data_IF_555947766175
#
_entry.id   IF_555947766175
#
_cell.length_a   1.000
_cell.length_b   1.000
_cell.length_c   1.000
_cell.angle_alpha   90.00
_cell.angle_beta   90.00
_cell.angle_gamma   90.00
#
_symmetry.space_group_name_H-M   'P 1'
#
loop_
_entity.id
_entity.type
_entity.pdbx_description
1 polymer ?
#
# COMPACT_ATOMS: atom_id res chain seq x y z
N UNK A 1 -30.43 34.62 -38.47
CA UNK A 1 -29.86 34.79 -37.60
C UNK A 1 -30.26 34.06 -36.38
N UNK A 2 -31.55 34.68 -35.52
CA UNK A 2 -31.61 34.15 -34.42
C UNK A 2 -31.30 32.33 -34.06
N UNK A 3 -31.94 31.74 -35.01
CA UNK A 3 -31.71 30.34 -34.56
C UNK A 3 -30.10 29.50 -34.66
N UNK A 4 -28.98 30.43 -34.82
CA UNK A 4 -27.84 29.73 -34.80
C UNK A 4 -27.11 30.17 -34.02
N UNK A 5 -27.77 31.10 -33.15
CA UNK A 5 -27.38 31.59 -31.20
C UNK A 5 -28.00 30.41 -30.25
N UNK A 6 -28.86 29.83 -30.59
CA UNK A 6 -29.74 28.71 -29.48
C UNK A 6 -28.95 27.16 -29.96
N UNK A 7 -28.10 26.96 -30.94
CA UNK A 7 -27.86 25.62 -31.43
C UNK A 7 -26.18 25.91 -30.91
N UNK A 8 -25.46 27.18 -30.69
CA UNK A 8 -24.11 27.22 -29.98
C UNK A 8 -24.37 27.31 -28.72
N UNK A 9 -25.35 28.05 -28.14
CA UNK A 9 -25.55 28.05 -26.20
C UNK A 9 -25.85 26.50 -26.06
N UNK A 10 -26.70 25.61 -26.99
CA UNK A 10 -26.64 24.40 -26.31
C UNK A 10 -25.44 23.42 -26.23
N UNK A 11 -25.05 23.81 -27.27
CA UNK A 11 -22.98 22.65 -27.40
C UNK A 11 -22.57 23.17 -26.21
N UNK A 12 -22.76 24.75 -25.79
CA UNK A 12 -21.74 24.48 -25.43
C UNK A 12 -21.83 24.19 -23.95
N UNK A 13 -23.34 23.89 -23.28
CA UNK A 13 -23.60 23.50 -22.39
C UNK A 13 -23.35 21.50 -21.97
N UNK A 14 -23.27 21.25 -22.95
CA UNK A 14 -23.28 19.80 -23.11
C UNK A 14 -21.37 19.95 -22.65
N UNK A 15 -20.22 20.16 -23.40
CA UNK A 15 -19.36 20.13 -22.78
C UNK A 15 -19.00 20.23 -21.63
N UNK A 16 -19.24 21.33 -20.68
CA UNK A 16 -19.08 21.44 -19.17
C UNK A 16 -19.23 20.88 -18.49
N UNK A 17 -20.40 19.36 -18.86
CA UNK A 17 -21.02 18.59 -17.77
C UNK A 17 -19.94 17.14 -17.75
N UNK A 18 -19.20 16.89 -18.38
CA UNK A 18 -18.30 16.00 -18.51
C UNK A 18 -17.21 15.62 -17.37
N UNK A 19 -16.55 16.47 -16.47
CA UNK A 19 -15.80 16.31 -15.90
C UNK A 19 -16.63 16.06 -14.07
N UNK A 20 -17.07 15.21 -14.12
CA UNK A 20 -17.17 14.54 -13.09
C UNK A 20 -16.45 13.47 -12.73
N UNK A 21 -15.01 14.16 -12.75
CA UNK A 21 -13.77 13.46 -11.94
C UNK A 21 -14.75 13.13 -10.77
N UNK A 22 -15.64 11.85 -10.23
CA UNK A 22 -15.39 11.59 -9.55
C UNK A 22 -13.94 11.55 -8.40
N UNK A 23 -13.45 12.34 -8.20
CA UNK A 23 -12.82 12.40 -6.94
C UNK A 23 -13.13 11.79 -5.80
N UNK A 24 -13.30 10.51 -5.64
CA UNK A 24 -13.75 9.56 -4.20
C UNK A 24 -13.20 10.29 -3.16
N UNK A 25 -14.04 10.47 -2.25
CA UNK A 25 -13.63 11.15 -0.94
C UNK A 25 -12.19 10.50 -0.91
N UNK A 26 -11.28 11.09 -0.17
CA UNK A 26 -9.71 10.23 -0.67
C UNK A 26 -9.75 9.13 0.80
N UNK A 27 -10.02 8.64 0.45
CA UNK A 27 -10.15 7.16 1.39
C UNK A 27 -8.77 7.36 2.15
N UNK A 28 -9.05 7.08 3.33
CA UNK A 28 -8.13 7.47 4.66
C UNK A 28 -7.85 5.99 4.65
N UNK A 29 -6.34 6.20 4.74
CA UNK A 29 -5.25 5.02 5.03
C UNK A 29 -5.84 4.18 6.35
N UNK A 30 -6.44 2.58 6.09
CA UNK A 30 -7.05 2.39 7.16
C UNK A 30 -6.29 1.61 8.40
N UNK A 31 -6.21 1.75 9.42
CA UNK A 31 -5.15 1.20 10.70
C UNK A 31 -4.88 -0.35 10.18
N UNK A 32 -3.82 -0.45 11.13
CA UNK A 32 -3.11 -1.80 10.82
C UNK A 32 -4.06 -3.03 11.32
N UNK A 33 -4.31 -3.58 10.33
CA UNK A 33 -5.09 -5.09 10.65
C UNK A 33 -4.69 -6.04 11.58
N UNK A 34 -5.58 -7.10 11.90
CA UNK A 34 -5.07 -7.53 13.03
C UNK A 34 -4.70 -8.57 12.73
N UNK A 35 -3.42 -9.32 13.06
CA UNK A 35 -2.44 -10.72 13.04
C UNK A 35 -3.34 -11.35 12.50
N UNK A 36 -4.51 -12.06 12.73
CA UNK A 36 -5.41 -13.13 12.17
C UNK A 36 -5.29 -12.87 10.25
N UNK A 37 -5.42 -11.56 9.62
CA UNK A 37 -5.42 -11.06 8.76
C UNK A 37 -4.23 -11.60 8.32
N UNK A 38 -2.84 -11.51 8.70
CA UNK A 38 -1.73 -11.41 8.19
C UNK A 38 -1.64 -13.19 7.09
N UNK A 39 -0.83 -13.05 6.27
CA UNK A 39 -1.07 -13.94 5.55
C UNK A 39 0.63 -14.55 5.44
N UNK A 40 1.34 -13.13 4.94
CA UNK A 40 2.87 -13.57 4.79
C UNK A 40 3.95 -12.51 5.49
N UNK A 41 4.89 -12.96 5.72
CA UNK A 41 6.26 -12.14 6.28
C UNK A 41 7.22 -11.85 5.57
N UNK A 42 8.02 -11.12 5.12
CA UNK A 42 8.95 -10.75 4.20
C UNK A 42 10.19 -9.90 4.81
N UNK A 43 11.52 -10.58 4.64
CA UNK A 43 12.64 -9.46 5.46
C UNK A 43 13.35 -9.05 4.45
N UNK A 44 13.80 -7.86 3.87
CA UNK A 44 14.71 -7.14 2.99
C UNK A 44 15.73 -7.06 4.01
N UNK A 45 16.87 -7.51 3.88
CA UNK A 45 18.15 -7.30 4.12
C UNK A 45 18.50 -5.85 3.89
N UNK A 46 17.90 -5.77 2.49
CA UNK A 46 19.29 -4.72 2.00
C UNK A 46 18.63 -3.22 2.54
N UNK A 47 17.13 -3.05 3.13
CA UNK A 47 16.86 -2.11 3.36
C UNK A 47 16.41 -2.34 4.61
N UNK A 48 16.87 -3.18 5.68
CA UNK A 48 16.60 -3.65 6.97
C UNK A 48 15.18 -2.94 6.66
N UNK A 49 14.02 -3.74 6.19
CA UNK A 49 12.38 -3.73 6.50
C UNK A 49 12.08 -5.16 7.17
N UNK A 50 10.92 -5.12 7.66
CA UNK A 50 10.40 -6.69 7.85
C UNK A 50 8.92 -5.75 7.13
N UNK A 51 8.60 -6.45 6.03
CA UNK A 51 7.06 -6.24 5.91
C UNK A 51 6.14 -7.26 5.85
N UNK A 52 4.94 -6.95 7.03
CA UNK A 52 4.17 -7.62 7.23
C UNK A 52 2.77 -7.61 6.00
N UNK A 53 2.48 -8.63 5.32
CA UNK A 53 1.62 -8.65 4.43
C UNK A 53 0.06 -9.23 4.72
N UNK A 54 -0.89 -8.53 4.80
CA UNK A 54 -2.28 -8.55 5.11
C UNK A 54 -3.05 -8.91 3.71
N UNK A 55 -3.95 -9.64 4.01
CA UNK A 55 -5.64 -9.99 3.12
C UNK A 55 -6.24 -9.43 3.73
N UNK A 56 -6.96 -8.57 3.77
CA UNK A 56 -8.76 -8.22 4.44
C UNK A 56 -9.73 -8.46 3.81
N UNK A 57 -9.61 -9.31 2.88
CA UNK A 57 -10.96 -9.79 2.26
C UNK A 57 -10.76 -11.57 2.75
N UNK A 58 -9.82 -12.23 3.23
CA UNK A 58 -9.31 -13.23 3.82
C UNK A 58 -9.48 -14.26 2.33
N UNK A 59 -8.85 -13.71 1.36
CA UNK A 59 -8.64 -14.53 -0.09
C UNK A 59 -7.62 -14.76 -0.30
N UNK A 60 -6.07 -14.88 0.61
CA UNK A 60 -5.48 -14.67 0.24
C UNK A 60 -4.21 -13.72 -0.44
N UNK A 61 -5.01 -12.70 -1.11
CA UNK A 61 -4.41 -12.18 -2.18
C UNK A 61 -4.18 -10.40 -1.22
N UNK A 62 -2.77 -9.97 -1.41
CA UNK A 62 -2.39 -9.60 -0.28
C UNK A 62 -3.02 -7.86 -1.06
N UNK A 63 -3.21 -7.34 0.25
CA UNK A 63 -4.28 -5.56 -0.11
C UNK A 63 -3.85 -5.01 1.05
N UNK A 64 -3.12 -5.13 1.66
CA UNK A 64 -2.73 -4.01 2.88
C UNK A 64 -1.20 -4.54 3.43
N UNK A 65 -0.03 -3.87 2.98
CA UNK A 65 0.86 -4.10 3.84
C UNK A 65 1.68 -2.91 4.96
N UNK A 66 2.71 -3.38 5.96
CA UNK A 66 2.88 -2.55 6.65
C UNK A 66 4.62 -2.68 7.00
N UNK A 67 5.16 -1.95 6.60
CA UNK A 67 6.65 -1.87 6.57
C UNK A 67 7.72 -1.49 7.90
N UNK A 68 8.44 -2.53 8.65
CA UNK A 68 9.07 -1.98 9.49
C UNK A 68 10.47 -1.63 9.43
N UNK A 69 11.05 -0.79 10.23
CA UNK A 69 12.31 -1.28 10.45
C UNK A 69 12.67 -2.16 11.35
N UNK A 70 13.78 -3.01 11.16
CA UNK A 70 14.17 -4.12 12.21
C UNK A 70 15.69 -3.36 12.38
N UNK A 71 15.08 -3.67 14.37
CA UNK A 71 15.87 -2.99 14.99
C UNK A 71 17.40 -4.38 15.14
N UNK A 72 17.09 -5.46 15.60
CA UNK A 72 17.76 -6.12 15.85
C UNK A 72 17.67 -7.73 14.64
N UNK A 73 18.56 -8.47 14.89
CA UNK A 73 18.52 -9.83 14.00
C UNK A 73 19.17 -10.97 15.15
N UNK A 74 17.92 -11.54 15.42
CA UNK A 74 18.84 -13.15 16.65
C UNK A 74 18.22 -14.22 15.63
N UNK A 75 19.43 -15.26 16.27
CA UNK A 75 18.46 -16.52 15.54
C UNK A 75 17.69 -17.19 17.10
N UNK A 76 16.81 -18.24 16.73
CA UNK A 76 15.96 -18.93 17.98
C UNK A 76 17.40 -20.32 17.91
N UNK A 77 16.99 -21.00 19.05
CA UNK A 77 17.33 -21.95 19.81
C UNK A 77 17.65 -23.33 18.62
N UNK A 78 16.45 -23.15 17.11
CA UNK A 78 16.51 -23.76 16.00
C UNK A 78 17.54 -23.37 15.11
N UNK A 79 18.33 -22.29 15.23
CA UNK A 79 18.64 -21.66 14.38
C UNK A 79 18.04 -20.69 13.68
N UNK A 80 16.25 -20.79 13.23
CA UNK A 80 15.09 -19.95 12.52
C UNK A 80 16.20 -18.01 13.10
N UNK A 81 15.88 -17.77 11.72
CA UNK A 81 16.34 -15.60 12.47
C UNK A 81 14.83 -15.67 13.15
N UNK A 82 15.10 -14.22 13.77
CA UNK A 82 14.22 -13.61 14.79
C UNK A 82 14.15 -12.45 14.45
N UNK A 83 13.31 -11.50 14.11
CA UNK A 83 13.64 -10.66 13.80
C UNK A 83 12.44 -9.06 14.97
N UNK A 84 13.47 -8.62 15.40
CA UNK A 84 12.96 -7.56 16.41
C UNK A 84 13.00 -6.16 15.96
N UNK A 85 11.42 -5.90 15.59
CA UNK A 85 11.19 -4.64 14.47
C UNK A 85 10.98 -3.42 15.94
N UNK A 86 10.71 -2.32 14.91
CA UNK A 86 10.61 -1.19 15.14
C UNK A 86 8.61 -1.56 15.75
N UNK A 87 7.96 -0.69 16.91
CA UNK A 87 6.53 -0.81 17.03
C UNK A 87 5.81 -0.07 16.36
N UNK A 88 6.06 0.91 15.32
CA UNK A 88 5.45 1.52 14.55
C UNK A 88 5.56 1.47 12.57
N UNK A 89 5.27 0.95 11.88
CA UNK A 89 5.31 1.41 10.34
C UNK A 89 6.05 2.40 10.04
N UNK A 90 7.22 2.51 9.14
CA UNK A 90 7.64 3.23 7.98
C UNK A 90 6.84 3.75 7.22
N UNK A 91 6.24 2.61 6.72
CA UNK A 91 5.08 3.28 5.20
C UNK A 91 3.88 1.99 5.26
N UNK A 92 2.96 2.42 5.01
CA UNK A 92 2.22 1.34 4.09
C UNK A 92 1.76 1.70 2.77
N UNK A 93 1.32 0.31 2.17
CA UNK A 93 0.54 0.24 1.07
C UNK A 93 -0.65 -0.04 1.21
N UNK A 94 -1.78 0.65 0.62
CA UNK A 94 -3.03 -0.01 0.05
C UNK A 94 -3.71 0.62 -0.45
N UNK A 95 -4.74 0.05 -1.00
CA UNK A 95 -5.41 0.84 -2.36
C UNK A 95 -4.24 1.52 -3.95
N UNK A 96 -3.62 0.30 -3.94
CA UNK A 96 -2.46 0.76 -4.66
C UNK A 96 -1.54 2.03 -4.43
N UNK A 97 -1.65 2.44 -3.23
CA UNK A 97 -1.44 3.96 -3.01
C UNK A 97 0.14 3.70 -1.74
N UNK A 98 1.37 4.04 -1.70
CA UNK A 98 2.72 4.04 -1.08
C UNK A 98 2.07 5.35 0.48
N UNK A 99 2.18 4.93 1.26
CA UNK A 99 1.98 5.74 2.52
C UNK A 99 3.26 6.41 3.30
N UNK A 100 3.67 6.95 3.65
CA UNK A 100 4.74 7.00 4.50
C UNK A 100 4.33 7.77 5.73
N UNK A 101 4.50 7.55 6.93
CA UNK A 101 4.53 7.73 8.57
C UNK A 101 6.05 8.14 8.65
N UNK A 102 6.04 9.30 8.57
CA UNK A 102 7.30 10.39 9.57
C UNK A 102 7.53 9.95 10.59
N UNK A 103 6.41 10.50 11.63
CA UNK A 103 6.76 10.16 13.00
C UNK A 103 6.77 8.87 13.49
N UNK A 104 6.47 7.70 13.03
CA UNK A 104 6.58 6.67 13.29
C UNK A 104 5.58 6.21 14.50
N UNK A 105 4.35 6.51 14.33
CA UNK A 105 3.64 6.83 15.59
C UNK A 105 2.35 6.31 15.11
N UNK A 106 2.25 5.33 14.13
CA UNK A 106 0.97 4.39 13.26
C UNK A 106 -0.23 5.30 12.94
N UNK A 107 -0.39 4.67 12.40
CA UNK A 107 -2.38 4.91 11.56
C UNK A 107 -2.98 5.84 12.17
N UNK A 108 -2.86 7.45 11.85
CA UNK A 108 -3.35 8.79 13.11
C UNK A 108 -3.74 9.81 12.16
N UNK A 109 -3.64 9.65 10.44
CA UNK A 109 -3.73 10.75 9.86
C UNK A 109 -2.86 11.86 9.59
N UNK A 110 -1.84 11.94 10.46
CA UNK A 110 -0.55 12.34 9.98
C UNK A 110 0.10 11.88 8.38
N UNK A 111 -0.19 11.01 8.13
CA UNK A 111 0.46 9.74 6.87
C UNK A 111 0.28 10.96 5.28
N UNK A 112 1.33 10.54 5.22
CA UNK A 112 1.90 11.45 3.56
C UNK A 112 1.74 10.20 2.70
N UNK A 113 0.94 10.82 1.37
CA UNK A 113 1.27 10.31 0.10
C UNK A 113 2.50 10.04 -0.21
N UNK A 114 3.00 9.07 -0.17
CA UNK A 114 4.76 8.65 -0.81
C UNK A 114 4.48 9.13 -2.65
N UNK A 115 3.54 7.47 -2.70
CA UNK A 115 3.45 7.55 -4.14
C UNK A 115 2.00 6.68 -4.55
N UNK A 116 1.24 7.07 -5.54
CA UNK A 116 0.16 6.48 -6.21
C UNK A 116 0.49 5.34 -7.41
N UNK A 117 -0.29 5.16 -7.74
CA UNK A 117 -0.79 3.65 -8.80
C UNK A 117 0.59 2.80 -8.92
N UNK A 118 0.87 2.26 -7.78
CA UNK A 118 2.07 1.40 -7.33
C UNK A 118 1.37 -0.22 -7.12
N UNK A 119 1.68 -1.27 -7.82
CA UNK A 119 1.45 -2.62 -7.36
C UNK A 119 2.45 -2.71 -6.30
N UNK A 120 2.08 -3.92 -5.54
CA UNK A 120 2.85 -4.22 -4.77
C UNK A 120 3.74 -5.68 -5.25
N UNK A 121 4.83 -5.73 -5.28
CA UNK A 121 5.32 -6.91 -6.36
C UNK A 121 6.26 -7.90 -5.00
N UNK A 122 5.50 -8.96 -4.59
CA UNK A 122 5.75 -9.76 -3.20
C UNK A 122 7.32 -10.89 -3.82
N UNK A 123 7.08 -11.58 -5.43
CA UNK A 123 8.20 -11.99 -5.84
C UNK A 123 9.51 -10.75 -5.72
N UNK A 124 9.62 -9.73 -5.75
CA UNK A 124 11.07 -9.22 -5.72
C UNK A 124 11.67 -9.63 -4.21
N UNK A 125 10.61 -9.90 -2.83
CA UNK A 125 11.73 -10.47 -1.69
C UNK A 125 11.92 -11.55 -1.80
N UNK A 126 11.79 -12.56 -1.90
CA UNK A 126 11.71 -14.04 -2.52
C UNK A 126 12.75 -14.46 -3.93
N UNK A 127 14.12 -14.27 -3.63
CA UNK A 127 15.16 -14.13 -5.13
C UNK A 127 15.20 -16.30 -5.32
N UNK A 128 14.66 -16.72 -4.59
CA UNK A 128 14.93 -18.19 -4.88
C UNK A 128 13.77 -18.44 -6.07
N UNK A 129 12.68 -17.66 -5.61
CA UNK A 129 11.22 -17.76 -7.09
C UNK A 129 12.07 -17.53 -8.35
N UNK A 130 12.75 -15.86 -8.18
CA UNK A 130 13.44 -15.47 -9.27
C UNK A 130 13.86 -16.52 -10.59
N UNK A 131 14.36 -17.20 -9.26
CA UNK A 131 15.81 -18.35 -10.03
C UNK A 131 15.37 -19.70 -10.50
N UNK A 132 14.04 -19.84 -10.43
CA UNK A 132 13.19 -20.92 -10.55
C UNK A 132 13.72 -22.19 -9.24
N UNK A 133 14.07 -21.50 -8.30
CA UNK A 133 15.12 -22.49 -7.07
C UNK A 133 13.55 -22.80 -5.91
N UNK A 134 13.88 -23.96 -5.52
CA UNK A 134 12.73 -24.19 -4.79
C UNK A 134 12.55 -23.76 -3.42
N UNK A 135 11.66 -22.68 -3.10
CA UNK A 135 11.07 -22.07 -1.78
C UNK A 135 10.38 -23.19 -0.95
#
# INVERSE_FOLDING_TARGET
>A
MRTRLVSLVLMSVCVLGLTSASHGAAESLPLEPDVSTRVDELYDSESRLYLFLYSLNGDGTVDYVAGRFVREQARSEYGNPVYDTERFPIFYWWNHTLWADREQDGVNGNETVYKEDVDFDRSRYKPCLFNGQVC
#
